data_IF_320346688986
#
_entry.id   IF_320346688986
#
_cell.length_a   1.000
_cell.length_b   1.000
_cell.length_c   1.000
_cell.angle_alpha   90.00
_cell.angle_beta   90.00
_cell.angle_gamma   90.00
#
_symmetry.space_group_name_H-M   'P 1'
#
loop_
_entity.id
_entity.type
_entity.pdbx_description
1 polymer ?
#
# COMPACT_ATOMS: atom_id res chain seq x y z
N UNK A 1 -15.00 -33.64 -20.00
CA UNK A 1 -13.97 -34.27 -20.65
C UNK A 1 -13.66 -34.94 -19.24
N UNK A 2 -13.52 -36.43 -18.97
CA UNK A 2 -12.61 -36.95 -17.71
C UNK A 2 -10.93 -36.71 -17.81
N UNK A 3 -10.58 -36.11 -16.79
CA UNK A 3 -9.20 -36.50 -17.17
C UNK A 3 -8.23 -37.55 -16.45
N UNK A 4 -7.97 -38.26 -17.00
CA UNK A 4 -7.48 -39.94 -16.11
C UNK A 4 -6.34 -39.40 -15.75
N UNK A 5 -5.60 -40.54 -14.42
CA UNK A 5 -4.57 -40.30 -13.55
C UNK A 5 -3.46 -40.50 -14.22
N UNK A 6 -2.82 -40.43 -15.66
CA UNK A 6 -1.91 -40.36 -16.06
C UNK A 6 -1.94 -38.66 -16.69
N UNK A 7 -2.89 -38.39 -17.10
CA UNK A 7 -3.10 -36.58 -17.83
C UNK A 7 -3.12 -36.06 -16.39
N UNK A 8 -3.48 -36.16 -15.20
CA UNK A 8 -3.65 -35.63 -14.12
C UNK A 8 -2.15 -35.36 -13.39
N UNK A 9 -1.15 -36.56 -13.44
CA UNK A 9 -0.17 -37.00 -12.93
C UNK A 9 1.24 -36.18 -14.12
N UNK A 10 0.79 -35.86 -15.10
CA UNK A 10 1.80 -34.91 -16.54
C UNK A 10 1.21 -33.60 -15.58
N UNK A 11 0.44 -33.31 -15.84
CA UNK A 11 0.47 -31.89 -14.79
C UNK A 11 0.84 -31.61 -13.98
N UNK A 12 0.37 -32.04 -12.96
CA UNK A 12 1.33 -32.21 -11.61
C UNK A 12 2.65 -32.07 -11.72
N UNK A 13 3.27 -33.09 -12.25
CA UNK A 13 4.21 -32.88 -12.58
C UNK A 13 5.29 -31.84 -13.18
N UNK A 14 4.40 -31.25 -14.15
CA UNK A 14 4.67 -30.16 -15.05
C UNK A 14 4.48 -28.67 -14.05
N UNK A 15 3.56 -28.66 -12.83
CA UNK A 15 3.73 -27.72 -12.00
C UNK A 15 4.55 -27.94 -10.73
N UNK A 16 5.06 -29.25 -10.75
CA UNK A 16 5.81 -28.88 -9.29
C UNK A 16 7.27 -29.09 -9.68
N UNK A 17 8.07 -28.15 -9.14
CA UNK A 17 9.54 -27.85 -9.43
C UNK A 17 10.38 -28.69 -8.26
N UNK A 18 11.41 -29.20 -8.99
CA UNK A 18 12.45 -30.01 -7.56
C UNK A 18 13.26 -29.02 -6.93
N UNK A 19 14.16 -29.04 -6.29
CA UNK A 19 14.91 -28.54 -5.47
C UNK A 19 15.96 -27.79 -6.57
N UNK A 20 16.46 -28.37 -7.22
CA UNK A 20 17.90 -27.92 -8.24
C UNK A 20 16.77 -26.44 -9.08
N UNK A 21 15.31 -26.68 -9.58
CA UNK A 21 14.88 -25.68 -10.36
C UNK A 21 14.14 -24.73 -9.51
N UNK A 22 13.89 -24.93 -7.81
CA UNK A 22 13.59 -23.91 -7.09
C UNK A 22 14.98 -23.23 -7.29
N UNK A 23 16.03 -23.46 -6.62
CA UNK A 23 17.65 -22.82 -7.22
C UNK A 23 17.70 -21.78 -7.89
N UNK A 24 16.91 -22.55 -8.77
CA UNK A 24 17.71 -21.93 -10.09
C UNK A 24 16.63 -20.42 -10.58
N UNK A 25 15.31 -20.41 -10.25
CA UNK A 25 14.43 -19.48 -9.94
C UNK A 25 15.23 -18.31 -8.93
N UNK A 26 15.01 -18.81 -7.62
CA UNK A 26 15.68 -17.90 -6.44
C UNK A 26 17.00 -17.42 -6.92
N UNK A 27 18.17 -17.88 -7.68
CA UNK A 27 19.18 -16.88 -8.10
C UNK A 27 18.42 -16.39 -10.02
N UNK A 28 18.18 -16.55 -10.30
CA UNK A 28 17.38 -16.05 -11.75
C UNK A 28 17.13 -14.33 -10.82
N UNK A 29 15.89 -14.82 -9.67
CA UNK A 29 14.74 -13.59 -8.77
C UNK A 29 15.95 -12.77 -8.68
N UNK A 30 17.25 -13.57 -7.79
CA UNK A 30 18.35 -12.26 -7.41
C UNK A 30 18.58 -11.78 -8.24
N UNK A 31 19.63 -11.90 -9.31
CA UNK A 31 20.17 -11.54 -9.92
C UNK A 31 19.34 -10.23 -10.74
N UNK A 32 17.74 -10.35 -11.05
CA UNK A 32 17.30 -9.41 -11.40
C UNK A 32 16.67 -8.44 -10.57
N UNK A 33 16.44 -8.94 -9.25
CA UNK A 33 16.63 -7.85 -7.98
C UNK A 33 17.93 -6.79 -8.36
N UNK A 34 19.47 -7.22 -8.35
CA UNK A 34 20.57 -6.85 -8.24
C UNK A 34 20.49 -5.93 -9.18
N UNK A 35 19.93 -6.23 -10.70
CA UNK A 35 20.29 -5.61 -11.80
C UNK A 35 19.41 -4.24 -11.40
N UNK A 36 18.15 -4.23 -10.67
CA UNK A 36 17.07 -3.30 -10.67
C UNK A 36 17.91 -2.04 -9.46
N UNK A 37 18.11 -3.01 -8.48
CA UNK A 37 19.12 -1.73 -7.36
C UNK A 37 19.87 -1.25 -8.23
N UNK A 38 20.94 -1.40 -9.15
CA UNK A 38 21.73 -0.89 -9.48
C UNK A 38 21.31 0.48 -10.81
N UNK A 39 19.64 0.38 -11.00
CA UNK A 39 18.97 1.26 -12.08
C UNK A 39 19.20 0.31 -13.31
N UNK A 40 19.29 -0.62 -13.50
CA UNK A 40 19.29 -1.20 -14.90
C UNK A 40 17.79 -1.84 -14.92
N UNK A 41 18.13 -2.68 -16.44
CA UNK A 41 16.73 -2.87 -17.06
C UNK A 41 16.61 -4.43 -16.42
N UNK A 42 15.30 -4.55 -15.55
CA UNK A 42 15.10 -5.65 -14.90
C UNK A 42 13.83 -5.84 -15.00
N UNK A 43 13.07 -7.38 -14.66
CA UNK A 43 11.73 -7.60 -14.80
C UNK A 43 11.08 -6.87 -12.93
N UNK A 44 11.98 -7.08 -12.46
CA UNK A 44 11.47 -6.31 -11.16
C UNK A 44 11.77 -5.11 -10.41
N UNK A 45 10.31 -4.01 -10.33
CA UNK A 45 10.69 -2.74 -10.01
C UNK A 45 11.51 -2.23 -9.14
N UNK A 46 11.98 -2.88 -7.91
CA UNK A 46 12.79 -3.13 -6.70
C UNK A 46 12.43 -1.16 -6.24
N UNK A 47 11.40 -0.92 -6.11
CA UNK A 47 10.90 0.35 -5.90
C UNK A 47 11.16 0.62 -3.97
N UNK A 48 11.98 1.75 -4.28
CA UNK A 48 11.87 2.44 -2.97
C UNK A 48 11.07 3.45 -2.29
N UNK A 49 11.25 2.94 -1.12
CA UNK A 49 9.68 3.32 -0.33
C UNK A 49 10.98 4.53 1.14
N UNK A 50 10.05 5.76 1.02
CA UNK A 50 10.64 6.56 1.74
C UNK A 50 10.11 6.83 3.43
N UNK A 51 10.33 5.76 3.95
CA UNK A 51 10.09 5.67 5.36
C UNK A 51 11.30 4.47 5.56
N UNK A 52 11.00 4.88 7.27
CA UNK A 52 11.91 3.85 7.69
C UNK A 52 10.86 3.12 9.02
N UNK A 53 11.68 2.09 9.67
CA UNK A 53 10.96 1.54 10.51
C UNK A 53 10.89 1.83 11.58
N UNK A 54 9.48 1.60 12.40
CA UNK A 54 9.53 1.81 13.72
C UNK A 54 10.04 2.01 14.66
N UNK A 55 10.05 2.31 15.61
CA UNK A 55 10.95 2.28 17.04
C UNK A 55 9.99 1.52 18.04
N UNK A 56 8.96 1.48 17.53
CA UNK A 56 7.70 1.32 18.91
C UNK A 56 7.24 2.34 19.58
N UNK A 57 7.99 2.85 19.99
CA UNK A 57 8.03 4.12 21.17
C UNK A 57 7.51 5.71 20.48
N UNK A 58 6.63 5.43 19.14
CA UNK A 58 6.03 6.61 18.66
C UNK A 58 4.73 6.36 19.61
N UNK A 59 4.18 7.78 19.66
CA UNK A 59 2.79 8.45 20.64
C UNK A 59 2.36 8.99 19.67
N UNK A 60 0.92 8.87 19.86
CA UNK A 60 -0.25 10.31 19.65
C UNK A 60 -1.06 9.37 18.67
N UNK A 61 -2.28 10.37 18.32
CA UNK A 61 -3.31 9.77 17.46
C UNK A 61 -2.90 10.24 15.92
N UNK A 62 -3.15 9.41 14.77
CA UNK A 62 -3.21 9.92 13.31
C UNK A 62 -4.41 9.38 13.20
N UNK A 63 -4.70 9.88 11.98
CA UNK A 63 -5.42 9.27 10.89
C UNK A 63 -4.82 8.34 10.21
N UNK A 64 -5.58 7.06 9.76
CA UNK A 64 -5.00 6.40 8.67
C UNK A 64 -6.04 5.77 7.81
N UNK A 65 -5.87 5.59 6.34
CA UNK A 65 -6.51 5.17 5.15
C UNK A 65 -6.29 4.48 4.94
N UNK A 66 -6.90 2.85 4.75
CA UNK A 66 -6.74 1.85 3.61
C UNK A 66 -7.47 1.93 2.52
N UNK A 67 -6.58 2.64 1.34
CA UNK A 67 -7.02 2.56 0.09
C UNK A 67 -6.85 1.04 -0.78
N UNK A 68 -7.90 -0.15 -0.20
CA UNK A 68 -7.83 -1.12 -0.74
C UNK A 68 -8.28 -1.61 -2.34
N UNK A 69 -7.72 -2.11 -2.56
CA UNK A 69 -9.01 -2.83 -4.19
C UNK A 69 -10.46 -3.11 -3.90
N UNK A 70 -10.69 -3.55 -2.57
CA UNK A 70 -12.56 -3.58 -2.57
C UNK A 70 -13.02 -3.01 -1.52
N UNK A 71 -12.45 -2.53 -0.44
CA UNK A 71 -12.95 -1.40 0.62
C UNK A 71 -12.14 -0.45 0.76
N UNK A 72 -12.56 0.70 1.59
CA UNK A 72 -12.21 1.95 2.24
C UNK A 72 -11.89 1.42 3.38
N UNK A 73 -11.13 1.83 4.03
CA UNK A 73 -10.70 2.23 5.90
C UNK A 73 -10.28 3.43 5.86
N UNK A 74 -11.44 4.11 6.92
CA UNK A 74 -10.91 5.46 7.37
C UNK A 74 -11.02 4.85 9.10
N UNK A 75 -9.73 5.23 9.66
CA UNK A 75 -9.33 4.83 10.82
C UNK A 75 -8.71 5.67 11.56
N UNK A 76 -8.70 6.21 12.83
CA UNK A 76 -8.10 6.74 14.45
C UNK A 76 -7.51 5.80 15.07
N UNK A 77 -6.29 6.02 14.82
CA UNK A 77 -5.68 5.24 15.25
C UNK A 77 -4.67 5.61 16.95
N UNK A 78 -4.81 5.55 18.02
CA UNK A 78 -4.04 5.68 18.94
C UNK A 78 -2.85 4.74 18.98
N UNK A 79 -1.23 5.62 18.80
CA UNK A 79 -0.12 4.84 19.05
C UNK A 79 0.43 5.17 20.98
N UNK A 80 0.60 3.87 21.57
CA UNK A 80 0.59 4.19 22.84
C UNK A 80 2.40 4.68 23.93
N UNK A 81 3.31 4.19 22.66
CA UNK A 81 4.39 3.61 22.69
C UNK A 81 4.52 2.27 23.17
N UNK A 82 5.72 1.62 23.44
CA UNK A 82 6.25 0.40 23.50
C UNK A 82 5.53 -0.31 23.10
N UNK A 83 5.63 -0.57 21.75
CA UNK A 83 4.80 -1.60 20.93
C UNK A 83 3.26 -1.41 20.73
N UNK A 84 2.65 -0.80 21.52
CA UNK A 84 1.42 -1.17 21.54
C UNK A 84 0.41 0.13 20.82
N UNK A 85 -0.33 0.23 20.37
CA UNK A 85 -1.75 0.82 19.91
C UNK A 85 -3.12 0.53 20.03
N UNK A 86 -3.90 1.06 19.76
CA UNK A 86 -5.63 1.09 19.71
C UNK A 86 -5.92 1.63 18.30
N UNK A 87 -6.94 1.04 17.95
CA UNK A 87 -8.28 1.49 16.71
C UNK A 87 -9.31 2.23 17.77
N UNK A 88 -8.91 3.51 18.02
CA UNK A 88 -10.45 4.12 18.70
C UNK A 88 -11.21 3.94 18.21
N UNK A 89 -11.31 4.65 16.49
CA UNK A 89 -12.53 4.72 15.93
C UNK A 89 -12.34 3.79 14.21
N UNK A 90 -13.16 3.16 13.33
CA UNK A 90 -12.99 2.72 11.89
C UNK A 90 -14.36 2.98 11.81
N UNK A 91 -14.17 3.57 10.43
CA UNK A 91 -15.40 3.93 8.93
C UNK A 91 -14.97 2.96 7.92
N UNK A 92 -15.14 2.13 7.58
CA UNK A 92 -15.25 0.90 6.70
C UNK A 92 -16.31 0.87 5.26
N UNK A 93 -16.24 1.43 3.99
CA UNK A 93 -16.82 1.40 3.42
C UNK A 93 -16.35 0.68 1.60
N UNK A 94 -17.77 -0.44 1.19
CA UNK A 94 -16.89 -1.06 -0.06
C UNK A 94 -16.54 -0.24 -0.95
N UNK A 95 -15.96 -0.07 -2.38
CA UNK A 95 -16.28 0.74 -3.75
C UNK A 95 -17.27 0.42 -4.20
N UNK A 96 -17.86 -0.83 -4.11
CA UNK A 96 -18.91 -0.95 -5.26
C UNK A 96 -20.03 -1.69 -4.17
N UNK A 97 -20.95 -0.88 -4.92
CA UNK A 97 -22.67 -1.26 -4.01
C UNK A 97 -23.40 -1.51 -4.98
N UNK A 98 -24.71 -1.84 -4.69
CA UNK A 98 -25.94 -1.83 -5.84
C UNK A 98 -26.10 -0.22 -6.37
N UNK A 99 -25.65 0.92 -5.47
CA UNK A 99 -26.18 2.54 -5.30
C UNK A 99 -25.20 3.05 -5.97
N UNK A 100 -23.95 2.65 -6.07
CA UNK A 100 -22.59 3.29 -6.83
C UNK A 100 -21.84 2.61 -6.52
N UNK A 101 -20.60 2.80 -7.95
CA UNK A 101 -19.81 2.34 -8.32
C UNK A 101 -18.48 3.09 -8.54
N UNK A 102 -17.44 2.98 -7.30
CA UNK A 102 -16.33 4.09 -7.26
C UNK A 102 -15.45 3.30 -7.72
N UNK A 103 -15.04 2.79 -8.70
CA UNK A 103 -14.02 1.87 -9.45
C UNK A 103 -13.93 2.02 -10.69
N UNK A 104 -14.97 2.18 -11.38
CA UNK A 104 -15.11 2.29 -12.91
C UNK A 104 -15.16 3.94 -13.82
N UNK A 105 -15.03 3.87 -14.53
CA UNK A 105 -15.01 5.19 -15.05
C UNK A 105 -16.07 6.13 -15.41
N UNK A 106 -17.07 5.62 -14.37
CA UNK A 106 -18.41 6.59 -14.25
C UNK A 106 -18.27 6.98 -12.80
N UNK A 107 -17.12 7.10 -12.02
CA UNK A 107 -16.64 7.78 -10.87
C UNK A 107 -15.50 8.68 -11.31
N UNK A 108 -15.35 9.67 -11.26
CA UNK A 108 -13.95 11.12 -11.44
C UNK A 108 -13.75 10.74 -10.36
N UNK A 109 -11.98 11.10 -10.37
CA UNK A 109 -11.07 11.38 -9.35
C UNK A 109 -11.59 12.21 -7.95
N UNK A 110 -12.38 13.28 -8.06
CA UNK A 110 -13.25 14.07 -7.53
C UNK A 110 -14.24 13.62 -6.37
N UNK A 111 -14.75 12.63 -7.43
CA UNK A 111 -16.15 12.05 -6.71
C UNK A 111 -15.61 10.70 -5.60
N UNK A 112 -14.69 10.07 -6.49
CA UNK A 112 -13.40 8.91 -5.18
C UNK A 112 -13.27 9.90 -3.91
N UNK A 113 -12.82 10.81 -4.35
CA UNK A 113 -11.53 11.48 -2.76
C UNK A 113 -12.36 12.13 -1.83
N UNK A 114 -13.35 13.01 -2.54
CA UNK A 114 -14.56 13.57 -1.67
C UNK A 114 -15.53 12.51 -0.76
N UNK A 115 -15.64 10.96 -1.75
CA UNK A 115 -16.40 10.02 -0.93
C UNK A 115 -15.45 9.65 0.55
N UNK A 116 -14.11 9.58 0.14
CA UNK A 116 -13.25 9.46 1.13
C UNK A 116 -13.17 10.41 2.27
N UNK A 117 -13.40 11.69 1.91
CA UNK A 117 -13.49 12.74 2.62
C UNK A 117 -14.73 13.12 3.74
N UNK A 118 -15.98 12.10 3.22
CA UNK A 118 -16.75 12.01 3.76
C UNK A 118 -16.71 10.93 4.98
N UNK A 119 -16.26 9.69 4.66
CA UNK A 119 -15.79 9.10 5.53
C UNK A 119 -14.81 9.63 6.77
N UNK A 120 -13.67 10.41 6.33
CA UNK A 120 -13.31 10.87 7.59
C UNK A 120 -14.50 11.75 8.61
N UNK A 121 -15.07 12.60 7.53
CA UNK A 121 -15.67 13.72 8.31
C UNK A 121 -16.52 12.68 9.64
N UNK A 122 -17.80 11.63 8.99
CA UNK A 122 -18.13 11.12 10.01
C UNK A 122 -17.07 9.92 11.43
N UNK A 123 -16.00 9.90 10.71
CA UNK A 123 -15.20 9.15 11.85
C UNK A 123 -14.55 10.38 12.87
N UNK A 124 -14.93 11.53 12.44
CA UNK A 124 -13.94 12.51 13.46
C UNK A 124 -15.34 13.23 13.90
N UNK A 125 -16.57 12.91 13.69
CA UNK A 125 -17.85 13.71 14.02
C UNK A 125 -17.71 13.81 16.05
N UNK A 126 -17.48 15.17 16.20
CA UNK A 126 -17.07 15.51 17.26
C UNK A 126 -15.76 16.02 18.67
N UNK A 127 -15.02 15.85 17.00
CA UNK A 127 -13.65 15.55 17.60
C UNK A 127 -12.72 17.24 16.62
N UNK A 128 -13.70 18.23 16.73
CA UNK A 128 -12.71 19.35 15.80
C UNK A 128 -11.81 19.91 16.21
N UNK A 129 -11.61 20.31 17.15
CA UNK A 129 -10.54 21.10 17.54
C UNK A 129 -9.28 20.89 17.33
N UNK A 130 -8.88 19.87 16.95
CA UNK A 130 -7.55 18.90 17.27
C UNK A 130 -7.06 18.76 15.40
N UNK A 131 -5.82 18.95 15.07
CA UNK A 131 -5.00 19.17 14.15
C UNK A 131 -4.68 17.25 14.02
N UNK A 132 -5.07 16.92 13.29
CA UNK A 132 -4.89 14.93 12.48
C UNK A 132 -3.72 14.90 11.51
N UNK A 133 -2.50 14.13 11.68
CA UNK A 133 -2.06 14.34 10.71
C UNK A 133 -2.16 12.78 10.01
N UNK A 134 -2.45 12.60 8.60
CA UNK A 134 -2.69 11.24 8.22
C UNK A 134 -1.78 10.67 7.08
N UNK A 135 -1.39 9.07 7.28
CA UNK A 135 -0.90 8.73 6.16
C UNK A 135 -1.96 7.79 5.64
N UNK A 136 -1.39 7.15 3.95
CA UNK A 136 -2.47 6.02 3.83
C UNK A 136 -1.76 5.28 2.73
N UNK A 137 -2.48 4.25 3.17
CA UNK A 137 -1.74 2.99 2.17
C UNK A 137 -2.60 3.28 0.52
N UNK A 138 -1.82 2.92 -0.43
CA UNK A 138 -2.20 3.10 -1.80
C UNK A 138 -1.32 2.31 -2.77
N UNK A 139 -2.61 0.72 -2.92
CA UNK A 139 -2.00 -0.89 -3.57
C UNK A 139 -1.67 -0.18 -5.12
N UNK A 140 -1.31 0.34 -5.38
CA UNK A 140 -1.20 0.50 -7.08
C UNK A 140 0.35 0.62 -7.63
N UNK A 141 0.68 1.05 -8.55
CA UNK A 141 2.07 1.70 -9.10
C UNK A 141 1.98 2.54 -9.48
N UNK A 142 2.96 2.91 -8.78
CA UNK A 142 3.30 4.39 -8.31
C UNK A 142 4.76 5.28 -8.50
N UNK A 143 5.04 5.87 -9.30
CA UNK A 143 6.52 6.88 -8.83
C UNK A 143 6.72 7.69 -7.49
N UNK A 144 7.49 7.33 -6.90
CA UNK A 144 7.66 7.96 -5.50
C UNK A 144 8.75 8.74 -5.49
N UNK A 145 9.30 9.67 -5.41
CA UNK A 145 10.11 10.61 -5.07
C UNK A 145 10.51 10.99 -3.92
N UNK A 146 9.51 11.05 -2.63
CA UNK A 146 9.82 11.14 -1.09
C UNK A 146 8.79 10.70 -0.58
N UNK A 147 8.47 10.51 0.74
CA UNK A 147 7.31 9.88 1.21
C UNK A 147 5.54 10.57 1.11
N UNK A 148 6.00 11.52 0.90
CA UNK A 148 3.99 12.56 0.27
C UNK A 148 4.02 12.20 -1.63
N UNK A 149 5.13 12.14 -2.28
CA UNK A 149 4.86 12.34 -3.41
C UNK A 149 4.80 10.94 -3.96
N UNK A 150 3.74 10.18 -4.29
CA UNK A 150 3.38 9.36 -5.34
C UNK A 150 2.25 9.78 -6.18
N UNK A 151 2.85 9.67 -7.55
CA UNK A 151 2.20 9.59 -8.71
C UNK A 151 1.54 8.06 -9.12
N UNK A 152 0.28 8.25 -9.69
CA UNK A 152 -0.32 6.94 -9.95
C UNK A 152 0.22 6.75 -11.30
N UNK A 153 1.05 5.87 -11.80
CA UNK A 153 1.59 5.57 -13.17
C UNK A 153 0.41 4.85 -14.13
N UNK A 154 -0.39 3.88 -13.34
CA UNK A 154 -1.47 3.23 -14.29
C UNK A 154 -2.58 2.43 -13.04
N UNK A 155 -3.66 2.64 -13.34
CA UNK A 155 -4.78 1.52 -12.65
C UNK A 155 -4.76 0.47 -12.67
N UNK A 156 -4.47 -0.14 -12.01
CA UNK A 156 -4.86 -2.26 -11.56
C UNK A 156 -5.90 -2.35 -11.36
N UNK A 157 -5.91 -3.93 -11.05
CA UNK A 157 -7.06 -4.61 -10.53
C UNK A 157 -8.94 -3.67 -10.37
N UNK A 158 -9.23 -3.78 -11.74
CA UNK A 158 -10.53 -3.09 -12.73
C UNK A 158 -10.58 -1.67 -12.60
N UNK A 159 -9.36 -1.24 -11.72
CA UNK A 159 -10.13 0.14 -11.56
C UNK A 159 -9.75 0.86 -13.18
N UNK A 160 -10.56 2.54 -13.17
CA UNK A 160 -10.48 3.18 -14.57
C UNK A 160 -11.36 4.47 -14.23
N UNK A 161 -10.82 4.99 -13.16
CA UNK A 161 -11.43 6.62 -12.18
C UNK A 161 -10.39 7.39 -13.70
N UNK A 162 -10.73 7.93 -13.73
CA UNK A 162 -10.37 9.08 -14.84
C UNK A 162 -10.18 10.82 -13.61
N UNK A 163 -8.78 10.96 -14.41
CA UNK A 163 -8.08 12.16 -13.71
C UNK A 163 -7.53 11.60 -12.40
N UNK A 164 -7.02 10.91 -11.72
CA UNK A 164 -5.72 10.29 -11.64
C UNK A 164 -4.59 9.72 -11.95
N UNK A 165 -4.73 9.30 -13.02
CA UNK A 165 -3.67 8.80 -13.62
C UNK A 165 -2.62 9.98 -13.81
N UNK A 166 -1.28 10.12 -13.68
CA UNK A 166 -0.58 11.33 -13.73
C UNK A 166 -0.17 12.21 -13.11
N UNK A 167 -1.20 12.08 -11.80
CA UNK A 167 -1.81 12.77 -10.66
C UNK A 167 -1.29 12.44 -8.75
N UNK A 168 -0.25 13.66 -8.70
CA UNK A 168 0.08 12.93 -7.12
C UNK A 168 -1.43 12.71 -6.31
N UNK A 169 -1.45 11.59 -5.78
CA UNK A 169 -2.10 11.45 -5.11
C UNK A 169 -2.90 11.54 -3.76
N UNK A 170 -1.87 11.99 -2.85
CA UNK A 170 -2.21 12.78 -2.18
C UNK A 170 -2.46 14.67 -2.07
N UNK A 171 -2.30 14.69 -3.01
CA UNK A 171 -2.71 16.43 -3.72
C UNK A 171 -4.48 16.01 -4.01
N UNK A 172 -4.55 15.16 -4.51
CA UNK A 172 -5.84 14.91 -4.71
C UNK A 172 -6.61 14.67 -3.71
N UNK A 173 -6.26 13.89 -2.66
CA UNK A 173 -6.87 13.62 -1.15
C UNK A 173 -7.07 14.83 -0.33
N UNK A 174 -5.73 15.99 -0.43
CA UNK A 174 -5.60 17.12 0.36
C UNK A 174 -7.07 17.89 0.09
N UNK A 175 -6.43 18.09 -1.59
CA UNK A 175 -7.96 19.09 -2.12
C UNK A 175 -9.27 18.83 -1.94
N UNK A 176 -9.51 17.26 -1.54
CA UNK A 176 -10.88 17.12 -1.17
C UNK A 176 -11.23 16.84 0.08
N UNK A 177 -10.52 16.87 1.40
CA UNK A 177 -10.25 17.80 2.58
C UNK A 177 -10.44 18.94 2.40
N UNK A 178 -9.97 19.89 1.50
CA UNK A 178 -9.93 21.12 1.46
C UNK A 178 -11.19 21.64 1.35
N UNK A 179 -12.11 21.32 0.15
CA UNK A 179 -13.41 21.12 0.10
C UNK A 179 -14.34 21.11 0.44
N UNK A 180 -14.06 20.05 0.98
CA UNK A 180 -15.32 19.50 2.72
C UNK A 180 -15.22 20.13 3.95
N UNK A 181 -14.24 21.00 3.65
CA UNK A 181 -13.98 22.11 4.97
C UNK A 181 -13.25 21.28 6.02
N UNK A 182 -12.67 20.20 5.93
CA UNK A 182 -11.80 19.19 7.21
C UNK A 182 -10.74 19.97 7.06
N UNK A 183 -10.23 21.34 7.14
CA UNK A 183 -8.99 21.82 7.19
C UNK A 183 -8.01 21.50 7.88
N UNK A 184 -8.30 20.68 8.90
CA UNK A 184 -7.94 20.29 10.58
C UNK A 184 -6.90 18.86 10.13
N UNK A 185 -7.36 18.33 8.76
CA UNK A 185 -6.58 16.88 8.37
C UNK A 185 -5.55 17.50 7.12
N UNK A 186 -4.03 16.94 7.91
CA UNK A 186 -3.09 16.87 6.47
C UNK A 186 -2.66 15.56 6.16
N UNK A 187 -2.82 15.74 5.37
CA UNK A 187 -2.35 14.29 4.50
C UNK A 187 -0.58 14.40 4.26
N UNK A 188 -0.06 13.55 5.26
CA UNK A 188 1.70 13.68 4.74
C UNK A 188 2.26 12.40 4.58
N UNK A 189 1.76 11.52 4.46
CA UNK A 189 2.35 10.23 3.90
C UNK A 189 1.70 8.82 3.29
N UNK A 190 2.40 8.66 2.29
CA UNK A 190 1.81 7.48 1.00
C UNK A 190 2.38 6.53 0.57
N UNK A 191 2.42 5.26 0.87
CA UNK A 191 3.54 4.39 1.02
C UNK A 191 2.23 3.18 0.17
N UNK A 192 3.07 2.30 -0.17
CA UNK A 192 2.00 0.76 -0.54
C UNK A 192 1.69 -0.43 0.75
N UNK A 193 0.71 -1.11 0.50
CA UNK A 193 0.11 -1.87 1.42
C UNK A 193 1.18 -2.80 2.47
N UNK A 194 1.42 -3.32 1.03
CA UNK A 194 3.40 -4.78 1.44
C UNK A 194 3.96 -3.98 2.36
N UNK A 195 4.58 -2.77 2.44
CA UNK A 195 5.02 -1.71 3.65
C UNK A 195 4.44 -1.16 4.43
N UNK A 196 3.23 -1.03 4.31
CA UNK A 196 2.12 -0.92 5.42
C UNK A 196 1.99 -1.78 6.88
N UNK A 197 2.28 -3.33 5.90
CA UNK A 197 2.54 -4.51 6.73
C UNK A 197 3.29 -4.90 6.87
N UNK A 198 4.51 -4.63 6.54
CA UNK A 198 5.94 -4.24 7.47
C UNK A 198 6.21 -3.80 8.95
N UNK A 199 5.76 -2.09 8.26
CA UNK A 199 6.00 -1.65 9.69
C UNK A 199 4.96 -1.97 10.48
N UNK A 200 3.60 -2.09 10.02
CA UNK A 200 2.67 -2.52 11.13
C UNK A 200 2.96 -3.73 12.33
N UNK A 201 3.58 -4.87 11.71
CA UNK A 201 4.40 -5.97 12.15
C UNK A 201 5.83 -4.88 12.79
N UNK A 202 6.56 -4.63 12.15
CA UNK A 202 7.74 -4.09 12.81
C UNK A 202 7.70 -2.99 14.08
N UNK A 203 6.56 -2.78 13.89
CA UNK A 203 5.90 -1.94 15.30
C UNK A 203 5.42 -2.76 16.91
N UNK A 204 4.97 -3.98 16.25
CA UNK A 204 5.14 -4.72 17.39
C UNK A 204 6.08 -5.86 17.58
N UNK A 205 6.70 -6.04 16.41
CA UNK A 205 8.00 -7.26 16.66
C UNK A 205 8.99 -6.57 16.08
N UNK A 206 9.82 -5.81 17.11
CA UNK A 206 11.07 -5.22 16.05
C UNK A 206 12.10 -5.43 15.43
N UNK A 207 12.56 -6.96 15.07
CA UNK A 207 12.88 -7.67 14.51
C UNK A 207 12.55 -8.20 13.30
N UNK A 208 11.18 -7.55 13.20
CA UNK A 208 10.41 -7.69 11.33
C UNK A 208 11.52 -7.38 10.55
N UNK A 209 11.58 -7.73 9.10
CA UNK A 209 12.52 -7.54 8.06
C UNK A 209 11.67 -7.49 6.72
N UNK A 210 11.23 -8.27 6.89
CA UNK A 210 9.99 -8.63 5.17
C UNK A 210 8.78 -8.93 5.59
N UNK A 211 8.26 -7.70 4.45
CA UNK A 211 6.69 -8.00 5.06
C UNK A 211 6.35 -8.97 3.14
N UNK A 212 5.19 -9.63 3.53
CA UNK A 212 4.77 -10.62 2.26
C UNK A 212 3.43 -10.61 1.94
N UNK A 213 2.70 -9.74 1.25
CA UNK A 213 1.44 -10.11 0.70
C UNK A 213 1.04 -11.28 -0.30
N UNK A 214 0.28 -12.25 -0.01
CA UNK A 214 0.15 -13.41 -0.85
C UNK A 214 -1.57 -13.62 -1.03
N UNK A 215 -1.46 -13.23 -2.31
CA UNK A 215 -3.77 -13.33 -2.62
C UNK A 215 -3.70 -13.36 -3.87
N UNK A 216 -4.43 -12.43 -4.18
CA UNK A 216 -4.57 -13.17 -5.94
C UNK A 216 -3.28 -12.26 -6.53
N UNK A 217 -2.50 -11.33 -6.32
CA UNK A 217 -1.30 -11.44 -6.65
C UNK A 217 -0.24 -11.44 -5.04
N UNK A 218 0.93 -11.73 -5.67
CA UNK A 218 1.72 -11.18 -4.71
C UNK A 218 3.02 -10.24 -4.86
N UNK A 219 2.93 -9.54 -3.59
CA UNK A 219 3.63 -8.46 -3.28
C UNK A 219 5.21 -8.43 -2.20
N UNK A 220 6.24 -8.24 -2.26
CA UNK A 220 6.94 -8.61 -1.57
C UNK A 220 7.57 -7.13 -0.82
N UNK A 221 8.43 -6.87 0.22
CA UNK A 221 9.23 -5.43 1.00
C UNK A 221 10.17 -6.01 1.99
N UNK A 222 11.34 -5.09 1.78
CA UNK A 222 12.42 -5.83 2.61
C UNK A 222 12.95 -5.18 3.24
N UNK A 223 13.55 -4.89 3.77
CA UNK A 223 15.05 -4.47 4.66
C UNK A 223 15.66 -4.05 3.79
N UNK A 224 16.45 -2.84 3.51
CA UNK A 224 18.01 -3.67 2.55
C UNK A 224 18.53 -2.30 2.94
N UNK A 225 19.89 -2.42 2.74
CA UNK A 225 21.09 -1.35 3.25
C UNK A 225 21.07 -0.37 2.53
N UNK A 226 21.06 1.21 3.03
CA UNK A 226 21.20 1.81 2.11
C UNK A 226 21.98 2.42 1.70
N UNK A 227 23.78 1.95 1.81
CA UNK A 227 24.94 1.86 1.35
C UNK A 227 24.82 0.83 0.29
N UNK A 228 24.17 0.06 0.17
CA UNK A 228 24.59 -0.94 -1.19
C UNK A 228 23.66 -0.56 -2.28
N UNK A 229 21.91 0.34 -2.10
CA UNK A 229 21.34 0.69 -3.34
C UNK A 229 21.49 2.22 -3.93
N UNK A 230 22.59 2.96 -2.92
CA UNK A 230 22.70 4.65 -3.17
C UNK A 230 21.51 5.09 -3.14
N UNK A 231 20.64 4.97 -2.30
CA UNK A 231 19.36 5.61 -2.45
C UNK A 231 19.10 5.78 -1.05
N UNK A 232 18.25 6.87 -0.82
CA UNK A 232 17.72 7.16 0.47
C UNK A 232 16.78 6.48 1.36
N UNK A 233 16.23 5.22 0.62
CA UNK A 233 15.28 4.53 1.21
C UNK A 233 16.22 3.11 1.49
N UNK A 234 15.37 2.50 2.89
CA UNK A 234 16.00 1.53 3.22
C UNK A 234 14.81 0.17 2.96
N UNK A 235 13.84 0.23 2.63
CA UNK A 235 12.58 -0.65 2.60
C UNK A 235 12.67 -0.37 0.83
N UNK A 236 12.58 -1.48 0.41
CA UNK A 236 12.12 -2.00 -1.08
C UNK A 236 11.29 -2.91 -1.36
N UNK A 237 10.29 -2.49 -2.17
CA UNK A 237 8.96 -2.74 -2.34
C UNK A 237 9.01 -3.60 -3.92
#
# INVERSE_FOLDING_TARGET
MRINEAQLKSIIDELTLDKEQLKEVASAMRFDMELALQGRESSMPMLCSYIGMPTGQEKGEFLALDFGGTNLRAELVSLKGDCQYEIVKMVAKPLVTEEYNLINGSASAEKVFDFIADMFAELLEGAENKTYYLGHTFSFPSQQTDIYNARLLVWTKEFAIPGVEGEVVNDLLQAAFDRKGLSNIKVVAVINDTVAELLTAGYQYPDTQIGCIYATGSNNCYMERTADVGRPAAIIN
#
